data_IF_893366307554
#
_entry.id   IF_893366307554
#
_cell.length_a   1.000
_cell.length_b   1.000
_cell.length_c   1.000
_cell.angle_alpha   90.00
_cell.angle_beta   90.00
_cell.angle_gamma   90.00
#
_symmetry.space_group_name_H-M   'P 1'
#
loop_
_entity.id
_entity.type
_entity.pdbx_description
1 polymer ?
#
# COMPACT_ATOMS: atom_id res chain seq x y z
N UNK A 1 2.22 -5.22 3.47
CA UNK A 1 2.65 -6.09 2.11
C UNK A 1 2.84 -7.74 3.33
N UNK A 2 3.93 -7.90 3.99
CA UNK A 2 4.06 -8.81 4.61
C UNK A 2 3.02 -9.73 5.49
N UNK A 3 1.77 -8.85 6.20
CA UNK A 3 0.78 -9.40 6.60
C UNK A 3 -0.06 -10.51 5.51
N UNK A 4 -0.41 -9.69 4.22
CA UNK A 4 -1.18 -9.67 3.47
C UNK A 4 -0.60 -11.66 2.76
N UNK A 5 0.84 -11.37 2.53
CA UNK A 5 1.15 -12.78 2.17
C UNK A 5 1.35 -13.57 2.80
N UNK A 6 1.20 -13.36 4.31
CA UNK A 6 1.19 -14.43 5.43
C UNK A 6 -0.61 -14.94 5.86
N UNK A 7 -1.38 -13.78 5.50
CA UNK A 7 -2.62 -14.19 5.33
C UNK A 7 -3.84 -15.11 4.19
N UNK A 8 -2.97 -15.25 2.53
CA UNK A 8 -2.95 -15.84 2.00
C UNK A 8 -2.09 -16.81 1.47
N UNK A 9 -1.00 -16.87 1.87
CA UNK A 9 -0.30 -18.00 1.05
C UNK A 9 0.49 -18.80 2.84
N UNK A 10 0.35 -18.32 3.76
CA UNK A 10 1.12 -18.76 5.02
C UNK A 10 1.63 -18.19 5.82
N UNK A 11 2.73 -19.81 6.14
CA UNK A 11 3.92 -19.02 6.88
C UNK A 11 5.32 -19.52 6.32
N UNK A 12 6.07 -19.35 4.98
CA UNK A 12 6.46 -19.35 4.25
C UNK A 12 8.06 -18.88 5.11
N UNK A 13 9.46 -19.60 5.09
CA UNK A 13 10.68 -19.51 4.99
C UNK A 13 10.71 -17.81 4.29
N UNK A 14 11.00 -16.59 4.95
CA UNK A 14 11.76 -15.06 4.67
C UNK A 14 12.65 -14.93 4.12
N UNK A 15 12.94 -14.69 2.87
CA UNK A 15 14.60 -13.48 2.86
C UNK A 15 14.16 -11.53 2.75
N UNK A 16 14.84 -11.44 4.03
CA UNK A 16 14.43 -10.39 3.58
C UNK A 16 15.10 -9.42 3.12
N UNK A 17 15.06 -8.68 1.97
CA UNK A 17 15.61 -7.97 1.45
C UNK A 17 15.06 -6.46 0.80
N UNK A 18 15.68 -5.46 0.46
CA UNK A 18 15.08 -3.65 0.15
C UNK A 18 14.33 -4.31 -1.28
N UNK A 19 13.41 -3.40 -1.10
CA UNK A 19 12.05 -4.15 -1.87
C UNK A 19 12.84 -3.85 -3.67
N UNK A 20 13.77 -2.95 -3.71
CA UNK A 20 14.46 -3.08 -5.16
C UNK A 20 15.53 -4.06 -5.46
N UNK A 21 15.61 -4.71 -4.63
CA UNK A 21 16.47 -6.03 -4.34
C UNK A 21 15.23 -7.52 -4.91
N UNK A 22 14.16 -7.31 -4.53
CA UNK A 22 13.12 -7.83 -4.93
C UNK A 22 13.41 -9.22 -6.17
N UNK A 23 13.48 -8.36 -7.56
CA UNK A 23 13.49 -8.40 -8.89
C UNK A 23 14.89 -9.82 -8.89
N UNK A 24 15.88 -9.04 -8.39
CA UNK A 24 17.07 -9.91 -8.68
C UNK A 24 17.35 -11.03 -7.64
N UNK A 25 16.73 -10.87 -6.30
CA UNK A 25 16.90 -12.36 -5.52
C UNK A 25 16.06 -13.22 -6.26
N UNK A 26 14.72 -13.29 -6.95
CA UNK A 26 13.91 -14.02 -7.75
C UNK A 26 15.04 -14.50 -9.11
N UNK A 27 15.30 -13.30 -10.02
CA UNK A 27 16.06 -13.87 -10.71
C UNK A 27 17.62 -14.62 -10.79
N UNK A 28 17.68 -14.02 -9.59
CA UNK A 28 19.46 -15.11 -9.60
C UNK A 28 19.31 -16.56 -8.89
N UNK A 29 18.01 -16.90 -8.08
CA UNK A 29 17.36 -18.11 -7.78
C UNK A 29 17.89 -18.09 -6.26
N UNK A 30 17.80 -17.05 -5.65
CA UNK A 30 17.88 -17.26 -4.21
C UNK A 30 16.39 -17.20 -3.13
N UNK A 31 15.47 -17.06 -4.42
CA UNK A 31 14.30 -16.94 -4.04
C UNK A 31 13.03 -17.31 -4.57
N UNK A 32 12.47 -18.46 -4.30
CA UNK A 32 10.85 -18.98 -5.74
C UNK A 32 10.58 -17.99 -6.29
N UNK A 33 9.93 -17.15 -5.18
CA UNK A 33 8.96 -15.76 -5.54
C UNK A 33 9.46 -14.57 -5.05
N UNK A 34 8.69 -13.62 -5.30
CA UNK A 34 8.84 -12.06 -4.54
C UNK A 34 7.96 -11.40 -4.41
N UNK A 35 7.84 -10.77 -3.54
CA UNK A 35 6.43 -10.02 -3.13
C UNK A 35 6.63 -8.83 -3.07
N UNK A 36 6.99 -8.32 -4.71
CA UNK A 36 6.63 -7.16 -5.38
C UNK A 36 5.68 -5.63 -4.59
N UNK A 37 6.17 -4.72 -4.16
CA UNK A 37 5.79 -3.80 -3.59
C UNK A 37 5.91 -2.24 -4.76
N UNK A 38 5.44 -1.32 -4.45
CA UNK A 38 5.63 -0.17 -5.23
C UNK A 38 5.48 -0.33 -6.72
N UNK A 39 6.10 0.61 -7.12
CA UNK A 39 5.82 0.60 -8.96
C UNK A 39 6.14 -1.44 -9.63
N UNK A 40 7.18 -1.63 -8.92
CA UNK A 40 7.41 -3.41 -9.51
C UNK A 40 5.76 -4.25 -9.68
N UNK A 41 4.92 -3.56 -9.02
CA UNK A 41 3.46 -4.42 -9.53
C UNK A 41 3.45 -4.22 -10.76
N UNK A 42 3.14 -3.06 -11.39
CA UNK A 42 3.34 -2.46 -12.68
C UNK A 42 4.26 -2.91 -14.15
N UNK A 43 5.48 -3.06 -13.22
CA UNK A 43 6.58 -3.21 -13.95
C UNK A 43 7.64 -4.44 -14.37
N UNK A 44 7.07 -5.64 -13.24
CA UNK A 44 7.23 -6.82 -13.37
C UNK A 44 7.96 -7.17 -14.48
N UNK A 45 6.70 -7.60 -15.36
CA UNK A 45 7.39 -7.85 -16.80
C UNK A 45 8.33 -7.63 -17.47
N UNK A 46 8.51 -6.19 -17.35
CA UNK A 46 10.32 -5.53 -17.92
C UNK A 46 11.30 -5.97 -16.71
N UNK A 47 11.18 -6.90 -15.84
CA UNK A 47 12.17 -7.32 -14.82
C UNK A 47 12.11 -8.45 -15.64
N UNK A 48 11.67 -9.01 -16.41
CA UNK A 48 11.77 -10.72 -16.83
C UNK A 48 10.92 -11.38 -16.03
N UNK A 49 10.34 -11.32 -14.76
CA UNK A 49 9.31 -11.97 -13.99
C UNK A 49 7.82 -11.64 -14.47
N UNK A 50 7.01 -13.10 -14.30
CA UNK A 50 5.81 -13.41 -14.09
C UNK A 50 4.98 -13.31 -12.86
N UNK A 51 3.80 -12.61 -13.17
CA UNK A 51 2.70 -12.44 -12.08
C UNK A 51 2.10 -13.85 -11.98
N UNK A 52 2.41 -14.05 -10.25
CA UNK A 52 2.14 -15.49 -9.85
C UNK A 52 0.79 -15.59 -9.15
N UNK A 53 0.13 -14.50 -8.60
CA UNK A 53 -0.54 -13.80 -7.61
C UNK A 53 -0.39 -12.67 -7.44
N UNK A 54 -1.76 -12.17 -7.45
CA UNK A 54 -2.02 -10.36 -7.22
C UNK A 54 -3.46 -10.80 -5.99
N UNK A 55 -2.46 -9.82 -5.09
CA UNK A 55 -3.12 -9.94 -3.36
C UNK A 55 -4.46 -8.76 -3.65
N UNK A 56 -4.29 -8.03 -4.14
CA UNK A 56 -5.58 -6.91 -4.91
C UNK A 56 -6.32 -7.63 -5.17
N UNK A 57 -6.52 -8.00 -5.89
CA UNK A 57 -7.78 -8.99 -6.78
C UNK A 57 -8.00 -10.13 -6.32
N UNK A 58 -7.42 -10.92 -5.42
CA UNK A 58 -7.71 -12.02 -4.25
C UNK A 58 -8.91 -11.41 -3.59
N UNK A 59 -7.86 -10.18 -2.26
CA UNK A 59 -8.55 -9.08 -1.58
C UNK A 59 -10.09 -8.75 -2.19
N UNK A 60 -10.30 -8.12 -3.13
CA UNK A 60 -11.93 -7.50 -3.81
C UNK A 60 -12.49 -8.73 -3.66
N UNK A 61 -12.18 -9.68 -4.52
CA UNK A 61 -13.12 -10.88 -4.61
C UNK A 61 -13.41 -11.41 -3.48
N UNK A 62 -12.58 -11.63 -2.17
CA UNK A 62 -13.07 -11.74 -1.26
C UNK A 62 -13.59 -11.64 -0.32
N UNK A 63 -13.42 -9.56 -0.67
CA UNK A 63 -14.60 -9.11 0.60
C UNK A 63 -15.32 -8.24 -0.05
N UNK A 64 -14.99 -8.18 -1.26
CA UNK A 64 -16.00 -6.60 -1.88
C UNK A 64 -15.20 -5.30 -1.50
N UNK A 65 -14.03 -5.52 -0.62
CA UNK A 65 -13.40 -4.13 0.15
C UNK A 65 -12.32 -4.12 -0.87
N UNK A 66 -11.73 -2.53 -0.70
CA UNK A 66 -10.79 -1.78 -1.19
C UNK A 66 -9.35 -2.80 0.29
N UNK A 67 -8.11 -2.86 -0.69
CA UNK A 67 -7.16 -3.51 -0.11
C UNK A 67 -6.71 -2.23 0.70
N UNK A 68 -6.47 -2.42 2.67
CA UNK A 68 -5.62 -1.28 2.96
C UNK A 68 -4.04 -1.71 2.78
N UNK A 69 -3.29 -0.72 1.99
CA UNK A 69 -2.14 -0.75 2.04
C UNK A 69 -0.95 0.12 2.85
N UNK A 70 -1.23 1.23 2.90
CA UNK A 70 -0.98 2.10 3.78
C UNK A 70 -1.45 3.04 4.46
N UNK A 71 -1.01 3.24 5.54
CA UNK A 71 -2.14 4.76 6.51
C UNK A 71 -1.21 6.16 6.99
N UNK A 72 -1.59 7.07 6.87
CA UNK A 72 -1.10 8.34 7.79
C UNK A 72 -0.92 7.62 9.13
N UNK A 73 -0.12 7.91 10.26
CA UNK A 73 -0.49 7.57 11.36
C UNK A 73 -0.05 8.64 12.32
N UNK A 74 -0.39 9.31 13.43
CA UNK A 74 -0.33 10.29 14.36
C UNK A 74 0.12 9.92 15.72
N UNK A 75 1.16 10.34 16.02
CA UNK A 75 1.65 9.77 17.85
C UNK A 75 -0.07 10.14 18.40
N UNK A 76 0.02 9.32 19.62
CA UNK A 76 -1.39 10.06 20.25
C UNK A 76 -1.20 10.65 21.18
N UNK A 77 0.24 10.95 21.42
CA UNK A 77 0.77 12.59 22.30
C UNK A 77 0.29 13.65 22.22
N UNK A 78 0.31 13.70 20.99
CA UNK A 78 0.36 15.37 20.11
C UNK A 78 -1.25 16.01 20.30
N UNK A 79 -2.21 15.26 20.92
CA UNK A 79 -3.46 16.30 21.49
C UNK A 79 -4.10 16.49 20.25
N UNK A 80 -5.42 16.60 20.82
CA UNK A 80 -6.72 16.75 19.30
C UNK A 80 -6.70 17.88 18.53
N UNK A 81 -6.11 19.01 19.11
CA UNK A 81 -6.23 20.40 18.23
C UNK A 81 -5.24 19.96 17.11
N UNK A 82 -3.61 19.50 17.19
CA UNK A 82 -2.36 18.93 16.62
C UNK A 82 -3.48 17.68 15.64
N UNK A 83 -3.87 16.85 16.08
CA UNK A 83 -4.19 15.80 14.95
C UNK A 83 -5.10 16.32 13.97
N UNK A 84 -6.11 17.54 14.15
CA UNK A 84 -7.02 18.21 13.49
C UNK A 84 -6.92 18.86 12.32
N UNK A 85 -5.81 19.69 12.79
CA UNK A 85 -4.64 20.60 11.98
C UNK A 85 -3.58 19.96 11.58
N UNK A 86 -2.97 18.58 11.65
CA UNK A 86 -2.23 18.11 10.79
C UNK A 86 -3.54 16.82 9.75
N UNK A 87 -4.43 16.34 10.16
CA UNK A 87 -5.97 15.77 9.43
C UNK A 87 -5.61 16.70 8.10
N UNK A 88 -6.41 17.83 8.07
CA UNK A 88 -6.61 18.81 7.28
C UNK A 88 -5.85 19.25 6.56
N UNK A 89 -4.53 19.64 6.68
CA UNK A 89 -3.18 19.96 5.82
C UNK A 89 -2.65 18.98 5.03
N UNK A 90 -3.03 17.62 5.81
CA UNK A 90 -2.72 16.26 4.73
C UNK A 90 -4.25 16.34 3.29
N UNK A 91 -5.25 16.51 4.47
CA UNK A 91 -6.27 16.75 3.14
C UNK A 91 -6.24 17.74 2.15
N UNK A 92 -5.82 19.18 2.68
CA UNK A 92 -5.66 20.45 1.66
C UNK A 92 -4.59 20.00 0.75
N UNK A 93 -3.35 19.16 1.25
CA UNK A 93 -2.38 18.87 0.39
C UNK A 93 -3.05 18.21 -1.01
N UNK A 94 -3.76 17.19 -0.67
CA UNK A 94 -3.72 15.93 -1.23
C UNK A 94 -5.15 16.08 -2.07
N UNK A 95 -5.88 16.92 -2.20
CA UNK A 95 -6.74 17.83 -2.99
C UNK A 95 -6.39 18.81 -3.73
N UNK A 96 -5.81 19.26 -3.40
CA UNK A 96 -4.63 20.31 -4.36
C UNK A 96 -3.90 19.52 -5.37
N UNK A 97 -3.03 18.63 -4.54
CA UNK A 97 -2.32 17.72 -6.25
C UNK A 97 -3.35 17.14 -7.07
N UNK A 98 -4.41 16.51 -6.73
CA UNK A 98 -5.52 16.01 -7.55
C UNK A 98 -5.92 17.12 -8.24
N UNK A 99 -6.07 18.22 -7.77
CA UNK A 99 -6.31 19.48 -8.91
C UNK A 99 -5.38 20.02 -9.61
N UNK A 100 -4.06 19.62 -9.66
CA UNK A 100 -3.28 19.95 -10.21
C UNK A 100 -1.90 18.79 -10.57
N UNK A 101 -2.47 17.92 -10.89
CA UNK A 101 -1.75 16.49 -11.38
C UNK A 101 -0.55 16.63 -11.61
N UNK A 102 -0.52 17.60 -13.28
CA UNK A 102 0.94 17.75 -13.82
C UNK A 102 1.80 17.96 -13.43
N UNK A 103 1.18 19.07 -12.16
CA UNK A 103 2.69 20.16 -11.89
C UNK A 103 2.94 18.76 -10.45
N UNK A 104 1.90 18.47 -9.55
CA UNK A 104 2.09 17.11 -8.62
C UNK A 104 3.46 15.92 -9.20
N UNK A 105 3.14 15.82 -10.31
CA UNK A 105 3.51 14.44 -11.57
C UNK A 105 4.74 14.88 -11.42
N UNK A 106 5.17 16.33 -11.95
CA UNK A 106 6.59 16.82 -12.03
C UNK A 106 7.52 16.49 -10.89
N UNK A 107 6.82 17.36 -10.09
CA UNK A 107 7.79 16.82 -8.39
C UNK A 107 8.11 15.53 -8.08
N UNK A 108 6.97 14.65 -8.08
CA UNK A 108 6.96 13.18 -7.87
C UNK A 108 7.95 12.68 -8.63
N UNK A 109 8.06 12.73 -10.20
CA UNK A 109 9.19 12.44 -11.12
C UNK A 109 10.84 12.02 -10.25
N UNK A 110 10.63 12.99 -9.63
CA UNK A 110 12.38 12.66 -8.67
C UNK A 110 12.62 11.82 -8.24
N UNK A 111 11.33 11.43 -7.87
CA UNK A 111 11.11 10.26 -7.04
C UNK A 111 11.06 8.93 -7.46
N UNK A 112 10.75 9.02 -8.94
CA UNK A 112 10.63 7.95 -10.16
C UNK A 112 11.77 7.23 -10.18
N UNK A 113 11.94 6.17 -9.50
CA UNK A 113 13.49 5.56 -10.02
C UNK A 113 13.55 4.91 -11.40
N UNK A 114 13.64 5.96 -12.47
CA UNK A 114 13.69 5.48 -13.37
C UNK A 114 12.91 5.09 -14.47
N UNK A 115 11.35 5.33 -13.92
CA UNK A 115 10.27 5.01 -14.34
C UNK A 115 9.95 6.45 -15.35
N UNK A 116 8.94 6.22 -16.31
CA UNK A 116 8.28 6.91 -17.49
C UNK A 116 7.42 7.75 -17.06
N UNK A 117 7.23 9.09 -17.04
CA UNK A 117 5.95 9.73 -16.82
C UNK A 117 5.18 9.14 -17.32
N UNK A 118 4.51 8.44 -17.94
CA UNK A 118 3.17 7.57 -17.83
C UNK A 118 3.21 6.48 -16.81
N UNK A 119 4.03 5.80 -16.94
CA UNK A 119 4.07 4.79 -15.45
C UNK A 119 3.94 5.15 -14.74
N UNK A 120 5.30 6.36 -14.09
CA UNK A 120 4.53 7.30 -12.69
C UNK A 120 3.07 7.59 -12.78
N UNK A 121 2.48 8.42 -13.45
CA UNK A 121 1.22 8.62 -14.09
C UNK A 121 0.29 7.66 -13.25
N UNK A 122 0.29 6.57 -13.80
CA UNK A 122 -0.37 5.36 -14.05
C UNK A 122 -0.02 5.01 -12.35
N UNK A 123 0.96 4.59 -11.76
CA UNK A 123 1.16 4.27 -10.50
C UNK A 123 0.64 5.01 -9.18
N UNK A 124 0.98 6.61 -9.19
CA UNK A 124 0.82 7.36 -8.59
C UNK A 124 -1.38 7.27 -8.10
N UNK A 125 -1.79 7.95 -9.67
CA UNK A 125 -3.42 7.68 -9.53
C UNK A 125 -3.98 6.35 -9.04
N UNK A 126 -3.45 4.81 -9.09
CA UNK A 126 -3.63 3.74 -8.57
C UNK A 126 -3.69 3.99 -6.65
N UNK A 127 -2.83 4.73 -6.44
CA UNK A 127 -3.07 4.86 -5.09
C UNK A 127 -3.07 6.24 -4.55
N UNK A 128 -3.26 7.07 -4.97
CA UNK A 128 -4.27 8.78 -4.95
C UNK A 128 -5.10 8.86 -5.09
N UNK A 129 -6.08 8.28 -4.38
CA UNK A 129 -7.64 8.51 -4.55
C UNK A 129 -8.33 9.26 -4.04
N UNK A 130 -10.39 9.03 -3.63
CA UNK A 130 -10.77 9.42 -2.66
C UNK A 130 -10.57 8.45 -1.17
N UNK A 131 -9.92 7.33 -1.46
CA UNK A 131 -9.80 7.13 -0.14
C UNK A 131 -8.69 7.25 0.27
N UNK A 132 -7.63 7.97 -0.17
CA UNK A 132 -6.71 8.85 0.13
C UNK A 132 -7.10 10.45 0.94
N UNK A 133 -7.87 10.71 0.26
CA UNK A 133 -8.36 11.96 1.43
C UNK A 133 -9.55 11.93 2.18
N UNK A 134 -9.64 10.77 2.45
CA UNK A 134 -10.79 10.16 3.65
C UNK A 134 -10.51 8.71 3.42
N UNK A 135 -10.77 8.06 4.57
CA UNK A 135 -10.69 6.75 5.08
C UNK A 135 -12.30 6.36 4.87
N UNK A 136 -12.82 7.07 5.37
CA UNK A 136 -14.85 6.59 5.27
C UNK A 136 -14.79 5.27 6.01
N UNK A 137 -16.51 5.36 5.38
CA UNK A 137 -16.55 3.93 5.74
C UNK A 137 -16.08 2.68 4.99
N UNK A 138 -16.45 2.89 4.04
CA UNK A 138 -15.35 1.34 3.59
C UNK A 138 -13.87 1.70 3.81
N UNK A 139 -13.17 2.06 3.65
CA UNK A 139 -11.94 2.27 4.35
C UNK A 139 -11.14 1.95 5.00
N UNK A 140 -12.46 2.17 6.60
CA UNK A 140 -12.75 1.74 7.75
C UNK A 140 -12.94 0.16 7.99
N UNK A 141 -13.46 -0.41 7.26
CA UNK A 141 -14.29 -1.75 7.25
C UNK A 141 -13.17 -2.47 6.40
N UNK A 142 -12.40 -2.07 5.20
CA UNK A 142 -11.01 -2.33 5.07
C UNK A 142 -10.49 -3.33 6.29
N UNK A 143 -9.75 -2.53 7.09
CA UNK A 143 -8.74 -2.12 7.76
C UNK A 143 -9.61 -3.34 9.26
N UNK A 144 -10.76 -2.53 9.66
CA UNK A 144 -11.11 -3.59 10.37
C UNK A 144 -11.28 -5.02 10.07
N UNK A 145 -11.30 -5.60 9.01
CA UNK A 145 -11.62 -6.83 7.52
C UNK A 145 -9.93 -7.58 8.12
N UNK A 146 -9.43 -6.26 7.75
CA UNK A 146 -7.84 -7.40 7.69
C UNK A 146 -7.33 -7.69 8.94
N UNK A 147 -7.70 -6.51 9.74
CA UNK A 147 -7.21 -6.84 11.13
C UNK A 147 -7.91 -8.18 11.75
N UNK A 148 -9.09 -8.63 11.48
CA UNK A 148 -9.96 -9.29 11.81
C UNK A 148 -9.60 -10.77 11.51
N UNK A 149 -9.22 -10.83 10.21
CA UNK A 149 -8.68 -11.95 9.42
C UNK A 149 -7.41 -12.05 10.23
N UNK A 150 -6.59 -11.82 10.03
CA UNK A 150 -5.07 -11.49 11.12
C UNK A 150 -5.29 -12.27 12.13
N UNK A 151 -6.12 -11.86 12.89
CA UNK A 151 -6.67 -11.94 14.36
C UNK A 151 -6.88 -13.39 14.34
N UNK A 152 -8.32 -13.94 13.48
CA UNK A 152 -8.60 -15.31 13.43
C UNK A 152 -7.66 -16.43 12.97
N UNK A 153 -6.74 -15.68 12.25
CA UNK A 153 -5.30 -16.89 11.89
C UNK A 153 -4.29 -16.94 12.66
N UNK A 154 -4.52 -16.28 14.20
CA UNK A 154 -3.00 -16.31 14.46
C UNK A 154 -1.85 -15.31 14.53
N UNK A 155 -1.96 -14.59 13.38
CA UNK A 155 -0.74 -13.62 13.21
C UNK A 155 -0.49 -12.59 13.54
N UNK A 156 -1.77 -11.87 14.17
CA UNK A 156 -1.68 -10.91 15.83
C UNK A 156 -2.55 -11.13 16.52
N UNK A 157 -2.13 -10.93 18.28
CA UNK A 157 -2.92 -11.22 19.39
C UNK A 157 -4.54 -10.62 19.58
N UNK A 158 -3.83 -9.22 19.01
CA UNK A 158 -5.26 -8.23 19.23
C UNK A 158 -5.58 -7.65 18.20
N UNK A 159 -6.41 -7.39 17.95
CA UNK A 159 -6.92 -5.92 16.89
C UNK A 159 -6.89 -4.70 17.57
N UNK A 160 -5.95 -4.09 16.76
CA UNK A 160 -5.53 -2.28 17.33
C UNK A 160 -6.48 -1.83 17.56
N UNK A 161 -6.96 -0.59 18.27
CA UNK A 161 -7.72 0.63 18.52
C UNK A 161 -7.62 1.08 17.06
N UNK A 162 -8.64 1.49 16.16
CA UNK A 162 -8.79 1.80 14.93
C UNK A 162 -9.82 3.18 15.11
N UNK A 163 -8.98 4.27 15.75
CA UNK A 163 -9.21 5.63 15.82
C UNK A 163 -8.93 6.35 14.64
N UNK A 164 -9.65 7.04 13.53
CA UNK A 164 -9.48 7.58 12.72
C UNK A 164 -10.23 9.55 13.18
N UNK A 165 -9.58 10.61 12.78
CA UNK A 165 -9.42 11.85 12.84
C UNK A 165 -10.09 12.31 11.55
#
# INVERSE_FOLDING_TARGET
AALLLRLYVGDPPLIEVAFDKIPTAVLEGQADVGLLIHEGQITHARMGLVKVLDLGEVWARETGLPLPLGVNVMRRDLGEDVHRRLSQGLRDSIAWAQRNVDEALEYAMRYGRGIDKETCRRFVLMYVNDLTLTLGSEGRAAVERLFGEAQRKGLISEVPPIDPI
#
